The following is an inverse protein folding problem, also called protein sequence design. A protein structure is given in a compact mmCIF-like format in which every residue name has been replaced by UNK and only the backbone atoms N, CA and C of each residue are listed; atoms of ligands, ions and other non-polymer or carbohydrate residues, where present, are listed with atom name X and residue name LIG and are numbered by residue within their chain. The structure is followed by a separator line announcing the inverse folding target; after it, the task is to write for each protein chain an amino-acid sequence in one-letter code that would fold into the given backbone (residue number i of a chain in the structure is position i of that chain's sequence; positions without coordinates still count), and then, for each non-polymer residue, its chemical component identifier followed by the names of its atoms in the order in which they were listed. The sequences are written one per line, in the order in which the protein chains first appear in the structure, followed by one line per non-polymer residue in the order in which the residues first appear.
data_IF_109506584351
#
_entry.id   IF_109506584351
#
_cell.length_a   1.000
_cell.length_b   1.000
_cell.length_c   1.000
_cell.angle_alpha   90.00
_cell.angle_beta   90.00
_cell.angle_gamma   90.00
#
_symmetry.space_group_name_H-M   'P 1'
#
loop_
_entity.id
_entity.type
_entity.pdbx_description
1 polymer ?
#
# COMPACT_ATOMS: atom_id res chain seq x y z
N UNK A 1 -26.22 -7.66 21.61
CA UNK A 1 -26.50 -6.40 21.06
C UNK A 1 -25.62 -5.64 20.44
N UNK A 2 -24.42 -5.70 20.85
CA UNK A 2 -23.04 -4.80 20.75
C UNK A 2 -22.54 -4.84 19.09
N UNK A 3 -22.80 -6.87 18.64
CA UNK A 3 -22.15 -6.89 17.61
C UNK A 3 -22.99 -6.36 15.88
N UNK A 4 -23.67 -5.61 16.36
CA UNK A 4 -24.54 -5.07 15.15
C UNK A 4 -23.96 -3.76 15.05
N UNK A 5 -23.91 -3.30 16.17
CA UNK A 5 -23.51 -1.48 16.27
C UNK A 5 -22.21 -1.26 15.96
N UNK A 6 -21.33 -2.42 16.24
CA UNK A 6 -19.59 -2.04 15.45
C UNK A 6 -19.56 -2.61 14.11
N UNK A 7 -20.41 -3.60 13.90
CA UNK A 7 -20.22 -3.54 12.22
C UNK A 7 -20.80 -1.95 11.33
N UNK A 8 -22.08 -1.41 11.68
CA UNK A 8 -22.94 -0.64 10.92
C UNK A 8 -21.54 0.63 11.06
N UNK A 9 -20.49 0.98 12.11
CA UNK A 9 -19.82 1.86 12.65
C UNK A 9 -18.70 1.82 11.67
N UNK A 10 -18.37 0.18 11.64
CA UNK A 10 -17.55 -0.27 10.75
C UNK A 10 -17.45 0.05 8.97
N UNK A 11 -18.85 0.00 8.82
CA UNK A 11 -19.28 0.24 7.30
C UNK A 11 -19.19 1.81 6.88
N UNK A 12 -19.84 2.48 8.13
CA UNK A 12 -19.36 4.10 8.00
C UNK A 12 -18.04 4.43 7.84
N UNK A 13 -17.27 3.93 8.76
CA UNK A 13 -15.70 4.56 8.96
C UNK A 13 -14.83 3.80 7.57
N UNK A 14 -14.92 2.51 6.91
CA UNK A 14 -14.08 1.57 6.10
C UNK A 14 -15.24 2.03 4.79
N UNK A 15 -16.36 1.21 4.86
CA UNK A 15 -17.17 1.03 3.53
C UNK A 15 -16.59 -0.32 3.23
N UNK A 16 -16.96 -0.86 2.06
CA UNK A 16 -16.56 -1.52 1.48
C UNK A 16 -15.38 -1.27 0.57
N UNK A 17 -14.99 -0.93 0.44
CA UNK A 17 -13.45 -0.56 -0.22
C UNK A 17 -12.21 -0.22 0.29
N UNK A 18 -12.64 -0.20 1.82
CA UNK A 18 -11.36 -0.13 2.86
C UNK A 18 -11.73 -1.09 3.80
N UNK A 19 -11.89 -2.36 2.99
CA UNK A 19 -12.41 -3.29 4.23
C UNK A 19 -11.87 -4.71 3.32
N UNK A 20 -11.31 -5.19 4.01
CA UNK A 20 -10.63 -6.75 3.24
C UNK A 20 -11.23 -8.00 4.17
N UNK A 21 -11.98 -8.61 3.31
CA UNK A 21 -12.50 -9.95 4.28
C UNK A 21 -12.17 -11.27 3.86
N UNK A 22 -11.01 -11.31 4.06
CA UNK A 22 -10.37 -12.94 4.07
C UNK A 22 -11.36 -13.68 4.93
N UNK A 23 -12.30 -13.46 5.94
CA UNK A 23 -13.26 -14.81 6.43
C UNK A 23 -13.90 -15.36 5.46
N UNK A 24 -14.39 -14.28 4.14
CA UNK A 24 -15.42 -14.24 3.47
C UNK A 24 -14.81 -15.65 2.10
N UNK A 25 -13.48 -14.79 2.05
CA UNK A 25 -12.94 -15.37 0.89
C UNK A 25 -12.27 -17.06 0.97
N UNK A 26 -11.83 -17.10 2.36
CA UNK A 26 -11.81 -18.62 3.01
C UNK A 26 -10.56 -18.89 2.35
N UNK A 27 -9.21 -18.06 2.37
CA UNK A 27 -7.68 -18.11 1.49
C UNK A 27 -7.14 -19.05 2.52
N UNK A 28 -5.83 -20.02 2.16
CA UNK A 28 -4.72 -20.53 2.76
C UNK A 28 -4.09 -19.10 3.68
N UNK A 29 -3.68 -19.90 4.60
CA UNK A 29 -2.73 -18.88 4.77
C UNK A 29 -1.53 -18.18 4.16
N UNK A 30 -1.17 -18.51 3.24
CA UNK A 30 0.03 -18.36 2.26
C UNK A 30 -0.92 -17.27 1.09
N UNK A 31 -2.14 -17.77 0.52
CA UNK A 31 -2.98 -16.71 -0.16
C UNK A 31 -3.29 -15.50 0.49
N UNK A 32 -3.59 -16.03 1.84
CA UNK A 32 -4.22 -14.37 2.87
C UNK A 32 -3.20 -13.72 2.99
N UNK A 33 -1.89 -13.81 3.44
CA UNK A 33 -0.50 -12.84 2.94
C UNK A 33 -0.18 -12.27 1.78
N UNK A 34 -0.34 -13.16 0.53
CA UNK A 34 -0.03 -12.50 -0.68
C UNK A 34 -1.28 -11.50 -1.25
N UNK A 35 -2.34 -11.95 -0.93
CA UNK A 35 -3.33 -11.03 -0.83
C UNK A 35 -3.60 -9.50 -0.21
N UNK A 36 -3.36 -9.58 1.46
CA UNK A 36 -3.14 -8.51 1.97
C UNK A 36 -1.65 -7.85 2.03
N UNK A 37 -1.06 -8.46 1.39
CA UNK A 37 0.07 -7.54 1.12
C UNK A 37 -0.19 -6.80 0.14
N UNK A 38 -0.68 -7.49 -1.01
CA UNK A 38 -1.00 -6.65 -2.41
C UNK A 38 -2.05 -6.14 -2.44
N UNK A 39 -2.99 -6.17 -1.87
CA UNK A 39 -4.52 -4.98 -1.46
C UNK A 39 -3.88 -3.83 -0.53
N UNK A 40 -3.33 -4.28 0.52
CA UNK A 40 -2.87 -3.12 1.34
C UNK A 40 -1.68 -2.42 0.96
N UNK A 41 -1.28 -2.63 -0.02
CA UNK A 41 0.22 -1.82 -0.57
C UNK A 41 -0.63 -0.67 -1.58
N UNK A 42 -2.18 -1.48 -2.29
CA UNK A 42 -2.78 -0.61 -3.24
C UNK A 42 -3.70 0.59 -2.39
N UNK A 43 -4.16 0.28 -1.78
CA UNK A 43 -5.07 1.03 -0.67
C UNK A 43 -4.24 2.23 -0.35
N UNK A 44 -2.83 2.08 0.22
CA UNK A 44 -1.99 3.18 0.00
C UNK A 44 -1.98 4.02 -0.90
N UNK A 45 -1.34 3.55 -2.21
CA UNK A 45 -1.23 4.45 -3.34
C UNK A 45 -2.67 4.66 -3.70
N UNK A 46 -4.02 4.32 -3.51
CA UNK A 46 -4.97 5.34 -3.62
C UNK A 46 -5.49 5.86 -2.65
N UNK A 47 -4.55 5.94 -1.64
CA UNK A 47 -4.73 7.39 -0.44
C UNK A 47 -5.70 6.69 0.29
N UNK A 48 -5.71 5.71 0.98
CA UNK A 48 -6.75 5.16 2.33
C UNK A 48 -5.62 5.68 3.29
N UNK A 49 -6.34 6.54 4.45
CA UNK A 49 -5.42 6.60 5.72
C UNK A 49 -5.86 5.49 6.20
N UNK A 50 -6.58 4.67 6.37
CA UNK A 50 -6.62 3.75 7.07
C UNK A 50 -7.85 2.32 6.66
N UNK A 51 -7.71 1.01 6.80
CA UNK A 51 -8.60 -0.04 6.59
C UNK A 51 -8.77 -1.21 7.18
N UNK A 52 -9.39 -1.79 7.56
CA UNK A 52 -9.99 -2.84 7.88
C UNK A 52 -9.31 -4.01 7.47
N UNK A 53 -8.59 -4.87 8.37
CA UNK A 53 -8.83 -6.60 7.54
C UNK A 53 -9.43 -7.25 8.57
N UNK A 54 -10.08 -8.26 7.99
CA UNK A 54 -11.14 -9.09 8.68
C UNK A 54 -10.46 -10.84 8.09
N UNK A 55 -9.63 -10.89 9.50
CA UNK A 55 -9.02 -12.49 9.25
C UNK A 55 -9.49 -13.55 9.74
N UNK A 56 -11.02 -13.54 10.30
CA UNK A 56 -11.62 -14.44 10.20
C UNK A 56 -12.14 -15.06 11.67
N UNK A 57 -12.66 -16.19 12.90
CA UNK A 57 -12.92 -16.26 13.76
C UNK A 57 -11.45 -16.97 14.86
N UNK A 58 -11.66 -15.99 15.50
CA UNK A 58 -10.01 -16.59 16.37
C UNK A 58 -10.62 -17.02 17.37
N UNK A 59 -12.35 -16.87 17.71
CA UNK A 59 -12.58 -17.98 19.01
C UNK A 59 -13.40 -19.33 18.71
N UNK A 60 -13.58 -19.42 17.32
CA UNK A 60 -14.53 -20.62 16.61
C UNK A 60 -13.41 -21.76 15.93
N UNK A 61 -12.05 -21.45 15.83
CA UNK A 61 -11.22 -22.03 15.26
C UNK A 61 -10.71 -23.09 16.05
N UNK A 62 -10.62 -24.34 15.67
CA UNK A 62 -9.98 -25.23 16.12
C UNK A 62 -9.02 -24.98 17.61
N UNK A 63 -8.96 -25.57 18.72
CA UNK A 63 -7.86 -24.75 19.76
C UNK A 63 -7.46 -23.57 19.78
N UNK A 64 -8.74 -22.37 19.28
CA UNK A 64 -8.52 -21.16 19.32
C UNK A 64 -7.58 -20.71 18.35
N UNK A 65 -6.50 -21.98 17.62
CA UNK A 65 -5.83 -21.33 16.06
C UNK A 65 -6.02 -21.01 14.74
N UNK A 66 -5.85 -19.56 14.61
CA UNK A 66 -6.50 -19.05 13.21
C UNK A 66 -4.87 -19.16 12.29
N UNK A 67 -4.92 -20.26 11.24
CA UNK A 67 -3.61 -19.82 10.46
C UNK A 67 -3.70 -18.78 9.74
N UNK A 68 -4.84 -18.28 9.30
CA UNK A 68 -5.39 -16.57 8.62
C UNK A 68 -4.60 -15.43 9.45
N UNK A 69 -5.09 -15.26 10.60
CA UNK A 69 -5.24 -14.18 11.54
C UNK A 69 -3.15 -14.51 12.18
N UNK A 70 -2.87 -15.51 11.93
CA UNK A 70 -1.11 -15.84 12.27
C UNK A 70 -0.51 -15.60 11.14
N UNK A 71 -0.82 -15.96 9.97
CA UNK A 71 0.03 -15.16 8.73
C UNK A 71 -0.22 -13.25 8.80
N UNK A 72 -1.22 -13.04 9.19
CA UNK A 72 -1.40 -11.41 8.52
C UNK A 72 -0.68 -10.88 9.73
N UNK A 73 -0.89 -11.40 11.30
CA UNK A 73 -0.18 -11.13 12.15
C UNK A 73 1.52 -10.73 12.14
N UNK A 74 1.71 -12.05 11.30
CA UNK A 74 3.54 -11.86 10.99
C UNK A 74 3.58 -10.73 9.66
N UNK A 75 3.01 -10.74 8.71
CA UNK A 75 3.03 -9.93 7.75
C UNK A 75 3.05 -8.30 8.07
N UNK A 76 2.01 -7.99 8.87
CA UNK A 76 2.03 -6.62 9.38
C UNK A 76 3.13 -5.82 9.81
N UNK A 77 4.24 -6.40 10.72
CA UNK A 77 5.49 -5.59 10.81
C UNK A 77 6.05 -5.45 9.81
N UNK A 78 6.28 -6.37 8.34
CA UNK A 78 6.84 -6.62 7.40
C UNK A 78 6.43 -5.34 6.76
N UNK A 79 5.42 -4.77 6.63
CA UNK A 79 4.49 -3.74 5.63
C UNK A 79 4.83 -2.51 6.81
N UNK A 80 5.24 -2.40 7.47
CA UNK A 80 5.48 -0.98 8.89
C UNK A 80 6.85 -0.92 8.24
N UNK A 81 7.43 -2.16 8.00
CA UNK A 81 9.01 -1.97 8.12
C UNK A 81 9.07 -1.41 6.29
N UNK A 82 8.74 -1.83 5.38
CA UNK A 82 8.50 -1.38 4.35
C UNK A 82 7.45 -0.15 4.01
N UNK A 83 7.20 0.52 4.62
CA UNK A 83 6.78 1.98 4.60
C UNK A 83 5.31 1.81 4.09
N UNK A 84 4.55 0.64 4.48
CA UNK A 84 3.44 0.09 3.52
C UNK A 84 2.25 0.95 5.16
N UNK A 85 2.17 0.53 6.16
CA UNK A 85 1.31 0.89 6.97
C UNK A 85 2.52 1.63 8.23
N UNK A 86 1.28 2.87 8.33
CA UNK A 86 2.55 3.51 10.26
C UNK A 86 2.30 2.85 11.42
N UNK A 87 1.20 1.97 11.17
CA UNK A 87 0.70 0.95 12.67
C UNK A 87 -0.72 0.23 12.61
N UNK A 88 -0.85 -0.99 13.28
CA UNK A 88 -1.53 -1.56 13.19
C UNK A 88 -2.45 -1.75 14.75
N UNK A 89 -3.82 -2.08 14.87
CA UNK A 89 -4.24 -2.58 15.88
C UNK A 89 -5.45 -3.63 15.66
N UNK A 90 -5.48 -4.32 17.14
CA UNK A 90 -6.43 -5.76 17.11
C UNK A 90 -7.78 -4.66 17.16
N UNK A 91 -8.86 -4.39 15.88
CA UNK A 91 -10.29 -3.85 16.30
C UNK A 91 -11.18 -4.74 16.78
N UNK A 92 -11.45 -5.78 17.06
CA UNK A 92 -12.29 -7.31 16.98
C UNK A 92 -11.70 -8.52 17.02
N UNK A 93 -11.45 -9.80 18.04
CA UNK A 93 -11.12 -10.85 17.71
C UNK A 93 -11.05 -11.58 16.59
N UNK A 94 -9.55 -11.14 15.88
CA UNK A 94 -10.34 -11.64 14.18
C UNK A 94 -9.63 -10.74 13.13
N UNK A 95 -9.82 -9.30 13.50
CA UNK A 95 -10.08 -7.63 12.63
C UNK A 95 -8.70 -7.00 13.04
N UNK A 96 -8.36 -6.43 12.59
CA UNK A 96 -7.33 -6.03 12.31
C UNK A 96 -7.62 -4.08 11.61
N UNK A 97 -7.32 -3.18 12.34
CA UNK A 97 -7.01 -1.65 11.71
C UNK A 97 -5.85 -1.60 11.38
N UNK A 98 -5.56 -1.09 9.84
CA UNK A 98 -4.07 -0.73 9.55
C UNK A 98 -4.37 0.97 9.37
N UNK A 99 -3.33 1.59 10.03
CA UNK A 99 -3.06 2.88 9.47
C UNK A 99 -2.33 2.88 8.64
N UNK A 100 -2.35 3.70 7.03
CA UNK A 100 -1.63 4.06 6.40
C UNK A 100 -0.26 4.67 6.14
N UNK A 101 0.92 4.70 5.99
CA UNK A 101 1.81 5.73 5.14
C UNK A 101 1.49 6.13 4.57
N UNK A 102 1.97 7.76 4.10
CA UNK A 102 2.07 8.59 2.99
C UNK A 102 2.55 8.12 1.54
N UNK A 103 2.01 8.11 0.64
CA UNK A 103 2.65 7.65 -0.85
C UNK A 103 3.53 7.81 -0.65
N UNK A 104 4.14 9.45 -0.39
CA UNK A 104 5.88 9.30 -0.22
C UNK A 104 6.71 8.86 0.33
N UNK A 105 6.46 7.99 1.60
CA UNK A 105 6.86 6.95 2.27
C UNK A 105 7.55 5.97 1.47
N UNK A 106 6.88 5.68 0.76
CA UNK A 106 7.31 4.34 -0.23
C UNK A 106 8.67 5.01 -1.06
N UNK A 107 9.13 5.80 -1.42
CA UNK A 107 10.37 6.96 -1.72
C UNK A 107 11.60 6.64 -0.79
N UNK A 108 11.06 6.82 0.49
CA UNK A 108 11.77 7.02 1.62
C UNK A 108 12.56 5.58 1.53
N UNK A 109 13.69 5.60 2.67
CA UNK A 109 14.97 4.72 2.49
C UNK A 109 14.24 3.36 3.58
N UNK A 110 13.40 2.07 3.52
CA UNK A 110 12.98 1.53 4.61
C UNK A 110 14.21 1.11 5.65
N UNK A 111 13.36 1.36 6.56
CA UNK A 111 13.88 1.41 8.16
C UNK A 111 14.91 -0.44 8.08
N UNK A 112 14.71 -1.64 7.47
CA UNK A 112 15.33 -2.21 7.58
C UNK A 112 15.82 -2.88 5.76
N UNK A 113 16.57 -2.92 5.21
CA UNK A 113 16.67 -3.45 3.17
C UNK A 113 17.00 -5.14 3.82
N UNK A 114 16.12 -6.30 3.99
CA UNK A 114 15.99 -7.63 3.35
C UNK A 114 14.25 -7.62 3.21
N UNK A 115 13.79 -7.55 2.25
CA UNK A 115 13.13 -8.22 1.33
C UNK A 115 12.85 -7.16 -0.14
N UNK A 116 13.59 -8.47 -0.97
CA UNK A 116 13.12 -8.11 -2.72
C UNK A 116 11.82 -8.61 -2.85
N UNK A 117 10.85 -8.48 -3.36
CA UNK A 117 10.00 -8.62 -4.20
C UNK A 117 10.15 -7.54 -5.38
N UNK A 118 10.71 -8.23 -6.35
CA UNK A 118 10.46 -7.70 -7.82
C UNK A 118 9.25 -7.75 -8.53
N UNK A 119 8.26 -6.87 -8.49
CA UNK A 119 7.14 -7.29 -9.12
C UNK A 119 7.76 -5.99 -10.38
N UNK A 120 7.50 -6.87 -11.82
CA UNK A 120 7.68 -6.04 -12.84
C UNK A 120 6.87 -4.97 -13.47
N UNK A 121 7.19 -3.81 -13.57
CA UNK A 121 6.35 -2.51 -13.49
C UNK A 121 5.38 -3.01 -15.00
N UNK A 122 4.19 -2.06 -15.13
CA UNK A 122 3.59 -2.15 -15.86
C UNK A 122 2.65 -0.73 -15.88
N UNK A 123 3.06 -0.17 -17.00
CA UNK A 123 3.50 -0.91 -17.96
C UNK A 123 5.20 -0.72 -17.69
N UNK A 124 5.52 -1.71 -18.63
CA UNK A 124 7.38 -2.03 -18.86
C UNK A 124 8.39 -1.16 -18.71
N UNK A 125 7.77 0.47 -19.06
CA UNK A 125 9.28 1.10 -19.21
C UNK A 125 8.12 2.32 -18.91
N UNK A 126 9.75 3.49 -18.60
CA UNK A 126 8.78 4.99 -18.99
C UNK A 126 8.34 5.40 -20.18
N UNK A 127 8.86 4.72 -21.52
CA UNK A 127 8.68 5.04 -23.18
C UNK A 127 7.54 5.14 -22.97
N UNK A 128 6.76 4.19 -22.80
CA UNK A 128 5.35 3.33 -23.24
C UNK A 128 3.87 4.19 -21.97
N UNK A 129 5.16 5.32 -20.98
CA UNK A 129 3.98 6.56 -20.82
C UNK A 129 3.59 7.51 -21.22
N UNK A 130 1.96 8.18 -20.95
CA UNK A 130 1.90 9.56 -21.47
C UNK A 130 2.96 10.70 -21.22
N UNK A 131 2.88 11.59 -21.86
CA UNK A 131 3.68 12.58 -21.87
C UNK A 131 3.76 13.33 -20.44
N UNK A 132 1.95 13.69 -19.90
CA UNK A 132 1.86 14.45 -18.82
C UNK A 132 2.16 13.05 -17.97
N UNK A 133 2.00 11.75 -17.83
CA UNK A 133 2.56 11.32 -16.70
C UNK A 133 4.03 10.95 -16.60
N UNK A 134 4.94 11.19 -17.82
CA UNK A 134 6.55 11.94 -17.95
C UNK A 134 6.88 12.67 -16.77
N UNK A 135 5.84 13.36 -17.16
CA UNK A 135 5.81 14.86 -16.53
C UNK A 135 5.90 15.21 -15.17
N UNK A 136 4.23 14.52 -14.68
CA UNK A 136 4.37 14.35 -13.02
C UNK A 136 5.09 13.58 -12.76
N UNK A 137 5.55 12.66 -13.35
CA UNK A 137 6.90 11.56 -12.60
C UNK A 137 8.67 12.27 -12.46
N UNK A 138 8.65 13.48 -13.81
CA UNK A 138 9.88 13.92 -13.67
C UNK A 138 9.49 15.19 -12.60
N UNK A 139 8.53 16.01 -11.78
CA UNK A 139 8.14 16.56 -11.69
C UNK A 139 8.58 15.90 -10.04
N UNK A 140 7.50 14.91 -9.74
CA UNK A 140 8.07 14.54 -8.27
C UNK A 140 9.28 13.93 -7.74
N UNK A 141 10.54 13.01 -9.20
CA UNK A 141 11.31 12.83 -8.84
C UNK A 141 12.25 14.34 -8.25
N UNK A 142 12.17 15.62 -8.64
CA UNK A 142 12.58 16.50 -8.75
C UNK A 142 12.76 16.46 -7.59
N UNK A 143 11.27 16.80 -6.92
CA UNK A 143 10.74 17.04 -5.15
C UNK A 143 11.57 15.84 -4.87
N UNK A 144 11.58 14.90 -4.66
CA UNK A 144 12.21 13.68 -3.51
C UNK A 144 13.50 13.84 -3.38
N UNK A 145 14.18 14.11 -4.98
CA UNK A 145 15.89 14.76 -5.04
C UNK A 145 16.03 16.26 -4.11
N UNK A 146 15.01 17.00 -4.43
CA UNK A 146 15.58 18.08 -3.55
C UNK A 146 15.25 17.69 -1.45
N UNK A 147 14.30 16.63 -0.93
CA UNK A 147 14.42 16.63 0.19
C UNK A 147 15.57 15.82 0.28
N UNK A 148 16.37 15.35 -0.74
CA UNK A 148 17.32 14.63 0.01
C UNK A 148 19.02 15.27 0.18
N UNK A 149 18.37 16.63 -0.38
CA UNK A 149 19.39 17.60 -0.85
C UNK A 149 20.08 17.48 -1.98
N UNK A 150 19.75 17.26 -3.06
CA UNK A 150 20.16 17.21 -4.46
C UNK A 150 19.25 17.98 -5.46
N UNK A 151 19.75 19.44 -5.29
CA UNK A 151 19.25 20.54 -5.46
C UNK A 151 19.15 20.89 -7.23
N UNK A 152 20.22 20.07 -8.06
CA UNK A 152 20.26 19.98 -8.88
C UNK A 152 20.88 18.92 -9.22
N UNK A 153 19.83 17.81 -9.64
CA UNK A 153 20.30 16.23 -10.14
C UNK A 153 20.59 16.11 -11.76
N UNK A 154 21.94 15.19 -11.88
CA UNK A 154 22.00 15.05 -13.07
C UNK A 154 20.91 14.47 -14.12
N UNK A 155 20.65 14.29 -15.19
CA UNK A 155 20.04 14.01 -16.05
C UNK A 155 19.64 12.35 -15.80
N UNK A 156 20.74 11.94 -15.01
CA UNK A 156 20.95 10.10 -15.09
C UNK A 156 20.17 10.14 -13.81
N UNK A 157 20.77 11.22 -12.54
CA UNK A 157 19.70 11.23 -11.25
C UNK A 157 18.19 10.91 -11.06
N UNK A 158 17.94 11.81 -12.08
CA UNK A 158 16.58 11.93 -11.97
C UNK A 158 15.73 10.75 -12.79
N UNK A 159 16.61 10.34 -14.11
CA UNK A 159 16.19 9.05 -14.76
C UNK A 159 15.87 7.84 -13.50
N UNK A 160 16.87 7.64 -12.69
CA UNK A 160 17.26 6.69 -11.89
C UNK A 160 16.24 6.60 -10.87
N UNK A 161 15.42 8.05 -10.62
CA UNK A 161 14.84 8.02 -9.54
C UNK A 161 13.45 7.85 -10.12
N UNK A 162 13.26 8.48 -11.41
CA UNK A 162 12.00 8.20 -11.87
C UNK A 162 11.54 6.57 -11.88
N UNK A 163 12.91 5.82 -12.82
CA UNK A 163 12.40 4.39 -12.64
C UNK A 163 11.64 3.66 -11.73
N UNK A 164 12.80 4.55 -10.39
CA UNK A 164 12.65 3.76 -9.05
C UNK A 164 10.81 4.01 -8.69
N UNK A 165 10.84 5.15 -8.80
CA UNK A 165 8.99 5.75 -7.99
C UNK A 165 8.15 5.09 -8.97
N UNK A 166 8.35 4.89 -10.34
CA UNK A 166 7.46 4.24 -11.75
C UNK A 166 7.78 2.43 -11.17
N UNK A 167 8.63 2.08 -10.85
CA UNK A 167 8.70 1.13 -10.41
C UNK A 167 8.03 0.40 -9.12
N UNK A 168 7.97 1.43 -8.38
CA UNK A 168 7.09 1.12 -7.18
C UNK A 168 5.68 1.09 -7.02
N UNK A 169 5.22 2.38 -7.79
CA UNK A 169 3.97 2.65 -7.86
C UNK A 169 3.35 1.52 -8.77
N UNK A 170 3.43 1.46 -9.92
CA UNK A 170 3.20 0.04 -11.12
C UNK A 170 3.29 -0.76 -10.03
N UNK A 171 3.90 -1.38 -9.44
CA UNK A 171 3.71 -2.63 -8.56
C UNK A 171 2.78 -3.15 -7.76
N UNK A 172 2.46 -1.41 -7.17
CA UNK A 172 1.06 -1.68 -6.31
C UNK A 172 -0.38 -1.25 -6.84
N UNK A 173 -0.28 -0.59 -8.56
CA UNK A 173 -1.52 -0.83 -8.64
C UNK A 173 -2.43 -2.21 -9.53
N UNK A 174 -3.40 -2.18 -9.45
CA UNK A 174 -4.64 -3.14 -9.77
C UNK A 174 -4.10 -3.36 -10.79
N UNK A 175 -4.05 -4.63 -11.97
CA UNK A 175 -3.99 -4.79 -13.35
C UNK A 175 -5.51 -5.10 -13.72
N UNK A 176 -6.64 -4.48 -12.78
CA UNK A 176 -7.89 -4.00 -13.80
C UNK A 176 -7.87 -2.86 -13.51
N UNK A 177 -8.68 -2.26 -14.91
CA UNK A 177 -8.72 -0.85 -15.27
C UNK A 177 -7.77 -0.10 -15.96
N UNK A 178 -7.66 1.53 -15.68
CA UNK A 178 -7.04 2.32 -16.11
C UNK A 178 -5.87 2.47 -15.55
N UNK A 179 -4.96 1.87 -15.84
CA UNK A 179 -3.57 1.82 -14.77
C UNK A 179 -2.31 3.20 -15.48
N UNK A 180 -2.85 4.01 -16.38
CA UNK A 180 -2.16 4.90 -16.14
C UNK A 180 -2.77 6.20 -15.44
N UNK A 181 -4.29 6.20 -15.67
CA UNK A 181 -4.93 7.30 -14.83
C UNK A 181 -4.93 6.91 -12.94
N UNK A 182 -4.42 5.67 -12.56
CA UNK A 182 -4.29 5.61 -11.20
C UNK A 182 -2.91 5.14 -10.85
N UNK A 183 -2.09 5.60 -11.89
CA UNK A 183 -0.54 5.97 -11.53
C UNK A 183 -0.24 7.41 -11.62
N UNK A 184 -0.92 8.35 -12.53
CA UNK A 184 -1.32 10.27 -12.30
C UNK A 184 -1.81 9.97 -10.78
N UNK A 185 -2.87 9.60 -10.30
CA UNK A 185 -3.32 9.75 -9.61
C UNK A 185 -2.56 9.81 -8.31
N UNK A 186 -2.21 8.58 -8.14
CA UNK A 186 -0.96 8.19 -7.48
C UNK A 186 0.77 9.28 -7.74
N UNK A 187 1.05 9.47 -8.45
CA UNK A 187 1.83 10.73 -9.11
C UNK A 187 1.68 12.37 -7.75
N UNK A 188 0.56 12.55 -8.52
CA UNK A 188 -0.39 13.92 -7.71
C UNK A 188 -0.63 13.93 -6.00
N UNK A 189 -1.06 12.96 -5.85
CA UNK A 189 -0.84 12.63 -4.33
C UNK A 189 0.48 12.89 -3.64
N UNK A 190 1.71 11.99 -3.85
CA UNK A 190 2.69 11.68 -3.54
C UNK A 190 3.40 13.15 -4.04
N UNK A 191 3.34 14.18 -4.83
CA UNK A 191 3.61 15.41 -4.78
C UNK A 191 2.97 16.22 -3.72
N UNK A 192 2.02 16.39 -3.98
CA UNK A 192 1.11 17.00 -3.03
C UNK A 192 1.49 16.77 -0.88
N UNK A 193 1.59 15.37 -1.19
CA UNK A 193 2.27 14.82 0.48
C UNK A 193 4.12 15.79 0.43
N UNK A 194 4.44 16.09 -0.52
CA UNK A 194 5.68 16.67 -0.54
C UNK A 194 5.71 18.09 -0.76
N UNK A 195 4.47 18.81 -0.80
CA UNK A 195 4.51 20.26 -0.70
C UNK A 195 3.84 20.47 0.48
N UNK A 196 3.19 19.63 1.13
CA UNK A 196 2.56 19.64 2.30
C UNK A 196 3.57 19.58 3.45
N UNK A 197 4.35 18.92 3.38
CA UNK A 197 5.48 18.37 4.60
C UNK A 197 6.51 19.61 4.99
#
# INVERSE_FOLDING_TARGET
MTIRIDRAFDELRFGASRSLNLRAMQPTASQASTLADSWLRQQQVLGAEEALVITGRGNNSVDGYSPVREAIVKLLPSLRRRNVITGYAEHTPGSFVVTFAPVRALFETPKRRRERVAVKPVPPSLKALDDETVRQLRDLSTMSLAVLGLQSPTALQLEDEMQRQFAVLSAALPDDGDREALLQQALLRAAEEYEAG
#
